data_IF_958952045935
#
_entry.id   IF_958952045935
#
_cell.length_a   1.000
_cell.length_b   1.000
_cell.length_c   1.000
_cell.angle_alpha   90.00
_cell.angle_beta   90.00
_cell.angle_gamma   90.00
#
_symmetry.space_group_name_H-M   'P 1'
#
loop_
_entity.id
_entity.type
_entity.pdbx_description
1 polymer ?
#
# COMPACT_ATOMS: atom_id res chain seq x y z
N UNK A 1 44.48 -5.20 -25.53
CA UNK A 1 44.10 -4.15 -25.90
C UNK A 1 42.14 -3.54 -26.56
N UNK A 2 41.72 -2.22 -25.78
CA UNK A 2 40.31 -2.37 -26.30
C UNK A 2 39.69 -3.25 -25.51
N UNK A 3 38.58 -2.24 -23.91
CA UNK A 3 37.84 -1.23 -24.62
C UNK A 3 36.39 -1.62 -25.11
N UNK A 4 35.09 -1.28 -24.65
CA UNK A 4 34.34 -0.52 -23.43
C UNK A 4 33.13 -0.08 -24.05
N UNK A 5 32.44 0.25 -23.25
CA UNK A 5 30.90 0.96 -23.37
C UNK A 5 30.20 0.61 -22.21
N UNK A 6 29.70 2.01 -21.55
CA UNK A 6 29.33 2.88 -20.18
C UNK A 6 28.01 3.21 -21.19
N UNK A 7 26.86 2.57 -21.08
CA UNK A 7 25.41 3.15 -20.85
C UNK A 7 24.13 2.71 -21.17
N UNK A 8 23.28 2.08 -20.09
CA UNK A 8 21.85 1.42 -20.26
C UNK A 8 21.28 2.34 -19.41
N UNK A 9 20.34 3.79 -19.34
CA UNK A 9 19.53 4.06 -18.40
C UNK A 9 18.80 2.71 -18.28
N UNK A 10 18.69 1.83 -17.55
CA UNK A 10 17.68 1.31 -17.15
C UNK A 10 16.45 2.07 -15.89
N UNK A 11 15.58 2.64 -16.75
CA UNK A 11 14.47 3.02 -15.81
C UNK A 11 14.09 1.82 -15.14
N UNK A 12 14.66 1.98 -13.49
CA UNK A 12 14.39 0.62 -12.84
C UNK A 12 12.43 1.14 -12.92
N UNK A 13 12.13 0.37 -13.36
CA UNK A 13 10.45 0.29 -13.29
C UNK A 13 10.14 -0.18 -11.46
N UNK A 14 9.36 1.39 -11.10
CA UNK A 14 9.22 0.94 -9.37
C UNK A 14 9.01 0.29 -9.07
N UNK A 15 9.66 -0.52 -8.17
CA UNK A 15 8.80 -1.48 -7.66
C UNK A 15 7.64 -2.06 -7.08
N UNK A 16 6.68 -1.86 -7.65
CA UNK A 16 4.98 -1.57 -7.30
C UNK A 16 4.60 -3.10 -6.77
N UNK A 17 4.97 -4.10 -7.04
CA UNK A 17 5.04 -5.36 -6.29
C UNK A 17 4.97 -4.92 -5.05
N UNK A 18 6.31 -4.46 -4.92
CA UNK A 18 6.60 -4.45 -3.30
C UNK A 18 5.67 -3.29 -2.06
N UNK A 19 5.23 -1.80 -3.14
CA UNK A 19 4.30 -0.80 -2.77
C UNK A 19 2.85 -1.57 -1.90
N UNK A 20 2.06 -2.95 -3.06
CA UNK A 20 0.83 -3.28 -3.00
C UNK A 20 1.13 -4.01 -1.73
N UNK A 21 1.86 -5.15 -2.02
CA UNK A 21 2.48 -5.95 -0.54
C UNK A 21 2.63 -5.05 0.69
N UNK A 22 2.93 -3.74 0.76
CA UNK A 22 2.94 -3.04 1.85
C UNK A 22 1.69 -2.40 1.90
N UNK A 23 0.93 -1.98 1.48
CA UNK A 23 -0.24 -1.52 1.63
C UNK A 23 -1.14 -2.76 2.70
N UNK A 24 -0.90 -3.94 1.19
CA UNK A 24 -1.57 -5.45 2.08
C UNK A 24 -0.61 -5.17 4.02
N UNK A 25 0.29 -4.93 3.83
CA UNK A 25 0.75 -5.44 5.57
C UNK A 25 0.10 -4.42 6.14
N UNK A 26 0.00 -2.85 5.95
CA UNK A 26 -0.53 -1.80 6.35
C UNK A 26 -1.86 -2.17 6.78
N UNK A 27 -2.98 -2.47 6.10
CA UNK A 27 -4.29 -2.75 6.31
C UNK A 27 -4.21 -4.33 7.37
N UNK A 28 -3.53 -5.13 6.92
CA UNK A 28 -3.62 -6.54 8.02
C UNK A 28 -3.38 -5.75 9.33
N UNK A 29 -2.34 -4.71 9.54
CA UNK A 29 -1.68 -4.69 11.17
C UNK A 29 -1.89 -3.41 11.62
N UNK A 30 -2.10 -2.23 10.90
CA UNK A 30 -2.58 -0.96 11.51
C UNK A 30 -3.31 -1.13 12.90
N UNK A 31 -2.97 -0.77 13.75
CA UNK A 31 -3.82 -0.46 15.14
C UNK A 31 -3.64 1.52 15.36
N UNK A 32 -4.92 1.37 15.67
CA UNK A 32 -5.00 3.21 16.12
C UNK A 32 -4.64 2.95 17.52
N UNK A 33 -3.84 4.36 17.72
CA UNK A 33 -3.49 4.49 19.29
C UNK A 33 -4.57 3.97 20.11
N UNK A 34 -4.17 3.57 21.17
CA UNK A 34 -5.11 2.73 22.37
C UNK A 34 -5.55 1.80 21.51
N UNK A 35 -6.11 0.68 20.80
CA UNK A 35 -6.53 0.48 20.57
C UNK A 35 -5.61 -1.45 20.44
N UNK A 36 -6.63 -2.10 20.43
CA UNK A 36 -5.16 -3.53 20.75
C UNK A 36 -5.73 -4.46 19.51
N UNK A 37 -6.45 -4.19 18.39
CA UNK A 37 -6.96 -4.88 17.63
C UNK A 37 -6.53 -4.37 16.22
N UNK A 38 -6.26 -4.54 14.86
CA UNK A 38 -6.28 -3.85 13.93
C UNK A 38 -7.22 -3.51 13.45
N UNK A 39 -7.38 -2.51 12.76
CA UNK A 39 -8.88 -1.21 12.36
C UNK A 39 -9.24 -2.24 11.08
N UNK A 40 -8.55 -1.73 9.72
CA UNK A 40 -9.02 -2.13 8.56
C UNK A 40 -9.71 -3.89 8.67
N UNK A 41 -9.00 -5.04 9.23
CA UNK A 41 -9.71 -6.17 8.89
C UNK A 41 -11.07 -6.47 9.43
N UNK A 42 -11.79 -6.00 10.10
CA UNK A 42 -13.41 -5.73 10.58
C UNK A 42 -13.84 -5.05 9.03
N UNK A 43 -13.50 -3.96 8.53
CA UNK A 43 -14.11 -3.43 7.40
C UNK A 43 -13.89 -4.03 6.53
N UNK A 44 -12.91 -4.77 6.17
CA UNK A 44 -12.62 -5.32 4.94
C UNK A 44 -13.76 -6.50 4.98
N UNK A 45 -13.38 -7.50 5.65
CA UNK A 45 -14.76 -8.25 6.23
C UNK A 45 -16.28 -7.85 5.96
N UNK A 46 -16.37 -6.90 6.11
CA UNK A 46 -17.97 -6.25 5.85
C UNK A 46 -17.96 -5.72 4.08
N UNK A 47 -16.92 -5.75 3.85
CA UNK A 47 -17.00 -5.18 2.17
C UNK A 47 -16.70 -6.55 1.12
N UNK A 48 -16.44 -7.65 2.03
CA UNK A 48 -15.96 -9.15 1.36
C UNK A 48 -17.74 -9.39 1.70
N UNK A 49 -18.38 -9.31 2.34
CA UNK A 49 -19.51 -9.60 2.82
C UNK A 49 -20.66 -9.00 2.45
N UNK A 50 -20.01 -7.79 1.79
CA UNK A 50 -21.35 -7.16 0.74
C UNK A 50 -21.95 -6.02 1.42
N UNK A 51 -21.48 -6.12 3.05
CA UNK A 51 -22.72 -5.34 4.02
C UNK A 51 -21.81 -3.98 3.57
N UNK A 52 -20.50 -3.50 3.22
CA UNK A 52 -19.91 -2.26 3.12
C UNK A 52 -19.72 -2.20 1.49
N UNK A 53 -19.48 -0.99 0.85
CA UNK A 53 -19.27 -0.55 -0.86
C UNK A 53 -17.72 0.13 -0.81
N UNK A 54 -17.36 0.67 0.83
CA UNK A 54 -16.64 1.62 0.40
C UNK A 54 -15.54 1.20 1.64
N UNK A 55 -14.31 1.20 1.15
CA UNK A 55 -13.06 1.25 1.68
C UNK A 55 -12.34 2.88 1.85
N UNK A 56 -12.32 3.54 3.26
CA UNK A 56 -11.86 4.34 2.86
C UNK A 56 -10.31 4.52 3.42
N UNK A 57 -9.09 5.29 3.35
CA UNK A 57 -7.89 5.18 3.93
C UNK A 57 -7.36 6.52 4.19
N UNK A 58 -7.12 6.81 5.63
CA UNK A 58 -6.62 7.93 5.79
C UNK A 58 -4.62 8.26 5.46
N UNK A 59 -4.41 9.07 4.56
CA UNK A 59 -3.22 9.24 4.72
C UNK A 59 -2.15 9.03 6.21
N UNK A 60 -2.85 9.93 7.07
CA UNK A 60 -2.68 10.04 8.78
C UNK A 60 -1.99 8.86 9.36
N UNK A 61 -3.35 7.80 8.96
CA UNK A 61 -2.78 6.39 9.46
C UNK A 61 -1.59 5.94 8.60
N UNK A 62 -1.35 5.49 7.44
CA UNK A 62 0.43 5.41 6.79
C UNK A 62 1.45 6.31 7.56
N UNK A 63 1.12 7.44 8.38
CA UNK A 63 2.27 8.51 9.37
C UNK A 63 2.17 7.78 10.43
N UNK A 64 1.13 6.83 11.35
CA UNK A 64 0.80 6.69 12.54
C UNK A 64 1.47 4.87 12.75
N UNK A 65 1.03 4.52 11.63
CA UNK A 65 2.19 2.70 11.25
C UNK A 65 3.20 3.08 12.09
N UNK A 66 3.33 1.83 12.95
CA UNK A 66 4.61 1.15 13.29
C UNK A 66 5.50 0.92 12.64
N UNK A 67 5.53 1.10 11.81
CA UNK A 67 6.72 0.47 10.39
C UNK A 67 6.82 1.50 9.28
N UNK A 68 8.01 1.71 9.16
CA UNK A 68 8.97 2.58 8.63
C UNK A 68 8.59 2.84 7.32
N UNK A 69 8.01 1.42 6.69
CA UNK A 69 7.55 1.75 5.35
C UNK A 69 6.38 2.67 5.16
N UNK A 70 5.43 2.90 5.97
CA UNK A 70 4.67 3.90 6.44
C UNK A 70 4.63 4.92 5.86
N UNK A 71 5.80 5.82 6.27
CA UNK A 71 6.15 7.23 5.61
C UNK A 71 6.48 7.08 4.41
N UNK A 72 7.25 6.27 3.89
CA UNK A 72 7.42 5.93 2.19
C UNK A 72 6.37 6.13 1.74
N UNK A 73 5.22 5.43 2.11
CA UNK A 73 4.13 4.69 1.21
C UNK A 73 3.43 5.60 1.50
N UNK A 74 3.40 6.57 2.20
CA UNK A 74 2.84 8.05 2.44
C UNK A 74 3.57 8.79 1.25
N UNK A 75 4.61 9.35 1.27
CA UNK A 75 5.35 9.87 0.28
C UNK A 75 5.14 9.95 -0.85
N UNK A 76 5.30 8.33 -1.43
CA UNK A 76 4.67 8.27 -2.60
C UNK A 76 3.24 8.48 -2.87
N UNK A 77 2.56 7.82 -2.33
CA UNK A 77 1.05 8.53 -2.44
C UNK A 77 0.49 9.74 -2.36
N UNK A 78 1.30 10.41 -1.93
CA UNK A 78 0.74 11.91 -2.43
C UNK A 78 1.90 12.54 -3.61
N UNK A 79 3.04 12.22 -3.67
CA UNK A 79 3.88 11.80 -5.30
C UNK A 79 2.54 11.28 -6.41
N UNK A 80 2.04 10.68 -6.85
CA UNK A 80 1.40 9.96 -7.09
C UNK A 80 0.04 9.54 -6.66
N UNK A 81 -0.87 10.67 -6.48
CA UNK A 81 -2.09 9.71 -5.94
C UNK A 81 -2.85 8.94 -6.66
N UNK A 82 -3.23 9.29 -7.75
CA UNK A 82 -4.10 9.34 -9.16
C UNK A 82 -3.47 7.43 -9.14
N UNK A 83 -2.43 7.43 -9.37
CA UNK A 83 -1.74 5.91 -9.65
C UNK A 83 -2.38 4.83 -8.76
N UNK A 84 -2.11 5.57 -7.42
CA UNK A 84 -2.00 4.68 -6.13
C UNK A 84 -3.37 4.02 -5.77
N UNK A 85 -4.28 5.34 -6.35
CA UNK A 85 -5.41 4.75 -6.01
C UNK A 85 -6.25 3.86 -7.06
N UNK A 86 -5.58 4.28 -8.34
CA UNK A 86 -6.19 3.40 -9.82
C UNK A 86 -5.65 1.91 -9.91
N UNK A 87 -4.76 1.33 -9.09
CA UNK A 87 -3.69 0.59 -9.22
C UNK A 87 -3.63 -0.08 -8.28
N UNK A 88 -2.59 0.72 -7.44
CA UNK A 88 -1.71 -0.07 -6.56
C UNK A 88 -2.90 -0.60 -5.38
N UNK A 89 -3.56 0.33 -4.97
CA UNK A 89 -4.44 -0.15 -3.77
C UNK A 89 -5.31 -0.93 -4.13
N UNK A 90 -5.96 -0.32 -4.88
CA UNK A 90 -7.16 -1.55 -5.73
C UNK A 90 -6.86 -2.72 -5.94
N UNK A 91 -5.57 -3.16 -6.23
CA UNK A 91 -5.00 -4.34 -6.15
C UNK A 91 -4.78 -5.08 -4.93
N UNK A 92 -4.52 -4.09 -4.05
CA UNK A 92 -3.87 -4.78 -2.40
C UNK A 92 -5.12 -5.04 -2.01
N UNK A 93 -6.38 -4.38 -2.43
CA UNK A 93 -7.76 -4.89 -1.80
C UNK A 93 -8.23 -6.05 -1.93
N UNK A 94 -8.11 -6.47 -3.47
CA UNK A 94 -8.43 -7.12 -4.09
C UNK A 94 -8.22 -8.53 -3.91
N UNK A 95 -6.70 -8.49 -3.80
CA UNK A 95 -5.28 -9.65 -3.33
C UNK A 95 -6.13 -9.93 -1.36
N UNK A 96 -6.07 -9.12 -0.68
CA UNK A 96 -7.05 -9.52 0.66
C UNK A 96 -8.67 -9.41 0.30
N UNK A 97 -9.46 -9.46 -0.57
CA UNK A 97 -10.91 -10.20 -0.16
C UNK A 97 -10.82 -11.43 -0.77
N UNK A 98 -10.19 -11.76 -1.61
CA UNK A 98 -9.86 -13.22 -2.66
C UNK A 98 -9.10 -14.07 -1.56
N UNK A 99 -8.09 -14.18 -0.50
CA UNK A 99 -7.84 -14.86 0.71
C UNK A 99 -9.25 -15.12 1.63
#
# INVERSE_FOLDING_TARGET
GGGGGGNTSTEESPDYTSEAATFRAFLSSFVVIGEALPFYPPILRRIKSRQQTLLQVHLAHLNEWDDPRGFLLMEAVQQNSKRYQDDVFCRAVDEMLEE
#
